data_IF_757763146523
#
_entry.id   IF_757763146523
#
_cell.length_a   1.000
_cell.length_b   1.000
_cell.length_c   1.000
_cell.angle_alpha   90.00
_cell.angle_beta   90.00
_cell.angle_gamma   90.00
#
_symmetry.space_group_name_H-M   'P 1'
#
loop_
_entity.id
_entity.type
_entity.pdbx_description
1 polymer ?
#
# COMPACT_ATOMS: atom_id res chain seq x y z
N UNK A 1 21.84 55.79 -13.24
CA UNK A 1 20.47 55.22 -13.74
C UNK A 1 20.58 53.71 -13.30
N UNK A 2 20.31 52.89 -12.22
CA UNK A 2 20.24 51.68 -12.30
C UNK A 2 19.30 51.02 -13.00
N UNK A 3 20.12 50.35 -14.34
CA UNK A 3 18.39 49.40 -14.73
C UNK A 3 17.92 48.28 -13.62
N UNK A 4 16.63 48.26 -13.97
CA UNK A 4 16.25 47.04 -13.08
C UNK A 4 15.57 46.38 -13.84
N UNK A 5 16.40 45.13 -13.82
CA UNK A 5 16.25 43.73 -14.92
C UNK A 5 14.87 43.32 -14.12
N UNK A 6 13.90 43.35 -14.61
CA UNK A 6 12.94 42.19 -14.45
C UNK A 6 13.67 40.75 -14.63
N UNK A 7 13.21 40.38 -13.30
CA UNK A 7 13.77 38.92 -13.01
C UNK A 7 12.31 37.89 -14.11
N UNK A 8 12.75 37.40 -14.67
CA UNK A 8 11.92 36.65 -16.07
C UNK A 8 11.67 35.14 -15.21
N UNK A 9 10.59 34.53 -15.71
CA UNK A 9 10.18 32.93 -15.72
C UNK A 9 11.44 32.25 -15.90
N UNK A 10 12.10 32.24 -16.78
CA UNK A 10 13.47 31.40 -16.87
C UNK A 10 14.17 31.37 -15.62
N UNK A 11 14.39 32.63 -15.51
CA UNK A 11 15.41 33.10 -14.62
C UNK A 11 15.29 32.58 -12.94
N UNK A 12 13.73 32.22 -12.57
CA UNK A 12 13.34 31.79 -11.39
C UNK A 12 13.15 30.41 -11.65
N UNK A 13 12.98 29.54 -12.66
CA UNK A 13 13.05 28.18 -13.33
C UNK A 13 14.41 27.28 -13.34
N UNK A 14 15.60 28.53 -13.60
CA UNK A 14 17.34 27.83 -13.74
C UNK A 14 17.59 28.48 -12.22
N UNK A 15 17.15 29.46 -11.05
CA UNK A 15 17.27 29.65 -9.99
C UNK A 15 16.36 28.36 -9.12
N UNK A 16 15.53 27.78 -8.93
CA UNK A 16 15.07 26.99 -8.49
C UNK A 16 15.62 25.31 -9.14
N UNK A 17 16.34 25.05 -10.03
CA UNK A 17 17.05 24.34 -10.39
C UNK A 17 18.58 23.54 -9.71
N UNK A 18 18.94 25.11 -9.64
CA UNK A 18 20.08 25.33 -9.06
C UNK A 18 20.25 25.00 -7.31
N UNK A 19 19.08 25.74 -6.79
CA UNK A 19 19.04 25.59 -5.43
C UNK A 19 18.41 24.06 -4.64
N UNK A 20 17.70 23.38 -5.72
CA UNK A 20 17.35 22.05 -5.84
C UNK A 20 18.38 21.32 -5.59
N UNK A 21 19.31 21.30 -6.59
CA UNK A 21 20.59 20.37 -6.77
C UNK A 21 22.03 20.51 -5.43
N UNK A 22 21.54 21.62 -5.20
CA UNK A 22 22.84 21.96 -3.74
C UNK A 22 22.34 21.11 -2.45
N UNK A 23 20.96 20.79 -2.06
CA UNK A 23 20.07 20.06 -0.90
C UNK A 23 20.24 18.93 -1.21
N UNK A 24 20.20 18.17 -2.21
CA UNK A 24 20.34 16.45 -2.54
C UNK A 24 21.57 15.61 -2.12
N UNK A 25 22.34 16.25 -1.52
CA UNK A 25 23.88 16.03 -0.96
C UNK A 25 23.52 15.19 0.63
N UNK A 26 22.68 13.98 0.80
CA UNK A 26 22.94 13.69 1.64
C UNK A 26 24.08 12.57 2.22
N UNK A 27 24.90 12.92 3.84
CA UNK A 27 25.91 12.30 4.39
C UNK A 27 26.18 10.96 3.97
N UNK A 28 27.40 10.49 3.40
CA UNK A 28 28.16 9.22 3.13
C UNK A 28 27.39 8.13 4.54
N UNK A 29 26.39 7.45 3.26
CA UNK A 29 26.05 6.09 3.41
C UNK A 29 27.37 4.94 2.99
N UNK A 30 27.79 4.05 3.93
CA UNK A 30 28.43 3.38 2.39
C UNK A 30 27.46 2.56 1.13
N UNK A 31 27.56 3.10 0.24
CA UNK A 31 26.81 2.72 -0.68
C UNK A 31 27.76 2.27 -1.87
N UNK A 32 27.45 1.62 -2.41
CA UNK A 32 27.75 1.34 -4.06
C UNK A 32 27.57 2.30 -5.12
N UNK A 33 28.41 2.78 -5.55
CA UNK A 33 28.14 3.44 -7.03
C UNK A 33 26.81 3.96 -7.73
N UNK A 34 26.36 4.90 -7.81
CA UNK A 34 24.89 5.09 -8.75
C UNK A 34 24.61 4.21 -9.52
N UNK A 35 24.07 2.54 -9.06
CA UNK A 35 23.74 2.34 -10.81
C UNK A 35 22.13 2.59 -10.97
N UNK A 36 21.61 2.06 -12.32
CA UNK A 36 20.53 2.79 -12.60
C UNK A 36 19.42 2.18 -12.01
N UNK A 37 19.41 1.07 -10.95
CA UNK A 37 18.11 0.89 -9.67
C UNK A 37 18.62 1.75 -8.67
N UNK A 38 19.71 2.28 -8.46
CA UNK A 38 19.71 3.17 -7.34
C UNK A 38 19.31 4.76 -7.87
N UNK A 39 19.57 5.09 -8.93
CA UNK A 39 18.96 6.42 -9.73
C UNK A 39 17.28 6.46 -9.22
N UNK A 40 16.84 5.27 -9.92
CA UNK A 40 15.24 4.92 -10.00
C UNK A 40 14.90 5.19 -8.26
N UNK A 41 15.39 4.07 -7.18
CA UNK A 41 15.22 4.12 -5.78
C UNK A 41 15.12 6.19 -5.24
N UNK A 42 16.08 6.58 -5.74
CA UNK A 42 16.37 7.77 -5.24
C UNK A 42 15.04 8.87 -5.57
N UNK A 43 14.34 8.55 -7.22
CA UNK A 43 13.32 9.66 -7.63
C UNK A 43 11.96 8.75 -6.37
N UNK A 44 12.35 7.85 -5.83
CA UNK A 44 11.04 7.33 -5.15
C UNK A 44 10.99 7.90 -3.53
N UNK A 45 11.94 7.91 -3.10
CA UNK A 45 12.54 8.71 -1.92
C UNK A 45 11.79 10.43 -1.69
N UNK A 46 12.50 10.93 -3.53
CA UNK A 46 11.97 12.28 -3.60
C UNK A 46 10.56 12.64 -3.80
N UNK A 47 10.07 11.70 -4.20
CA UNK A 47 8.27 11.60 -4.88
C UNK A 47 8.10 11.19 -3.40
N UNK A 48 8.29 10.74 -2.14
CA UNK A 48 7.85 10.14 -1.51
C UNK A 48 7.58 11.59 -0.07
N UNK A 49 9.24 12.15 -0.28
CA UNK A 49 9.36 13.46 0.41
C UNK A 49 8.01 14.16 0.06
N UNK A 50 8.74 14.91 -0.98
CA UNK A 50 7.50 15.62 -1.87
C UNK A 50 6.05 15.64 -1.06
N UNK A 51 5.60 14.61 -1.55
CA UNK A 51 4.03 14.45 -1.16
C UNK A 51 4.15 14.24 0.43
N UNK A 52 5.16 13.71 0.94
CA UNK A 52 4.92 14.12 2.92
C UNK A 52 4.74 15.52 2.95
N UNK A 53 5.46 16.27 2.28
CA UNK A 53 5.70 17.54 2.40
C UNK A 53 4.14 18.51 2.22
N UNK A 54 3.94 18.68 1.00
CA UNK A 54 2.77 19.07 0.40
C UNK A 54 1.57 18.34 1.17
N UNK A 55 0.56 17.40 1.14
CA UNK A 55 0.02 16.63 0.99
C UNK A 55 -0.56 16.39 3.01
N UNK A 56 -1.45 16.97 3.47
CA UNK A 56 -2.19 16.52 5.12
C UNK A 56 -1.92 14.94 4.94
N UNK A 57 -1.32 14.44 6.16
CA UNK A 57 -1.41 13.16 6.08
C UNK A 57 -2.51 12.18 6.35
N UNK A 58 -3.55 13.05 6.89
CA UNK A 58 -5.13 12.75 6.84
C UNK A 58 -6.04 13.30 5.69
N UNK A 59 -5.64 13.67 4.77
CA UNK A 59 -6.22 14.35 3.40
C UNK A 59 -6.81 12.96 3.06
N UNK A 60 -8.03 13.00 2.66
CA UNK A 60 -8.66 11.98 2.14
C UNK A 60 -9.19 11.92 0.89
N UNK A 61 -8.80 10.52 -0.06
CA UNK A 61 -9.03 10.86 -1.11
C UNK A 61 -10.66 11.24 -1.71
N UNK A 62 -10.92 11.04 -2.84
CA UNK A 62 -12.28 10.95 -2.92
C UNK A 62 -13.01 9.91 -2.91
N UNK A 63 -14.18 10.03 -1.76
CA UNK A 63 -15.12 8.96 -2.39
C UNK A 63 -16.38 10.03 -2.89
N UNK A 64 -17.21 8.29 -3.42
CA UNK A 64 -18.15 8.94 -4.75
C UNK A 64 -19.23 7.91 -4.58
N UNK A 65 -19.99 8.45 -5.04
CA UNK A 65 -21.63 7.59 -5.15
C UNK A 65 -21.36 5.87 -5.53
N UNK A 66 -22.83 5.66 -5.17
CA UNK A 66 -23.08 4.41 -5.44
C UNK A 66 -23.47 3.91 -6.93
N UNK A 67 -23.55 5.19 -7.53
CA UNK A 67 -24.15 5.38 -8.73
C UNK A 67 -22.74 5.63 -9.72
N UNK A 68 -21.80 6.16 -9.14
CA UNK A 68 -20.24 5.59 -9.88
C UNK A 68 -19.44 4.49 -10.40
N UNK A 69 -20.37 3.59 -9.14
CA UNK A 69 -19.90 1.94 -9.01
C UNK A 69 -19.27 1.55 -10.71
N UNK A 70 -18.50 1.06 -11.14
CA UNK A 70 -17.79 0.44 -12.27
C UNK A 70 -17.40 -0.86 -12.35
N UNK A 71 -17.34 -0.99 -13.31
CA UNK A 71 -16.93 -3.41 -14.02
C UNK A 71 -15.37 -2.64 -12.85
N UNK A 72 -15.05 -3.79 -12.35
CA UNK A 72 -13.85 -3.86 -11.32
C UNK A 72 -12.98 -5.10 -12.30
N UNK A 73 -11.82 -5.17 -12.49
CA UNK A 73 -11.16 -6.08 -13.40
C UNK A 73 -10.87 -6.86 -12.21
N UNK A 74 -10.31 -7.81 -12.40
CA UNK A 74 -9.40 -9.01 -11.75
C UNK A 74 -8.25 -8.82 -12.62
N UNK A 75 -6.78 -8.98 -12.11
CA UNK A 75 -6.07 -8.56 -12.56
C UNK A 75 -4.81 -9.43 -11.77
N UNK A 76 -3.39 -9.72 -12.25
CA UNK A 76 -2.36 -10.07 -11.28
C UNK A 76 -3.23 -12.26 -10.90
N UNK A 77 -2.31 -12.51 -9.62
CA UNK A 77 -3.18 -13.34 -9.13
C UNK A 77 -4.01 -13.36 -8.76
N UNK A 78 -5.37 -14.24 -9.38
CA UNK A 78 -7.17 -14.36 -9.70
C UNK A 78 -7.73 -15.21 -8.89
N UNK A 79 -6.57 -16.40 -8.31
CA UNK A 79 -6.74 -17.31 -7.73
C UNK A 79 -5.84 -18.26 -7.02
N UNK A 80 -4.86 -18.08 -5.74
CA UNK A 80 -4.06 -19.22 -5.33
C UNK A 80 -4.38 -20.23 -5.27
N UNK A 81 -5.34 -20.75 -4.69
CA UNK A 81 -6.15 -21.92 -4.61
C UNK A 81 -5.97 -22.63 -6.01
N UNK A 82 -5.81 -22.43 -7.21
CA UNK A 82 -6.33 -23.29 -8.85
C UNK A 82 -5.03 -23.88 -9.09
N UNK A 83 -5.09 -25.21 -8.95
CA UNK A 83 -3.84 -26.19 -9.07
C UNK A 83 -2.97 -25.72 -10.91
N UNK A 84 -1.72 -25.68 -11.10
CA UNK A 84 -1.06 -25.44 -11.95
C UNK A 84 -1.00 -23.81 -12.36
N UNK A 85 -1.13 -22.94 -11.27
CA UNK A 85 -0.89 -21.43 -11.34
C UNK A 85 0.51 -21.49 -11.03
N UNK A 86 1.33 -20.24 -11.00
CA UNK A 86 2.56 -20.05 -10.65
C UNK A 86 2.51 -19.69 -9.15
N UNK A 87 1.67 -19.26 -9.04
CA UNK A 87 1.42 -18.75 -7.12
C UNK A 87 0.62 -19.70 -6.31
N UNK A 88 0.25 -20.89 -7.18
CA UNK A 88 -0.50 -22.00 -6.62
C UNK A 88 0.04 -21.93 -4.67
N UNK A 89 -0.87 -21.89 -4.03
CA UNK A 89 -0.74 -22.11 -2.12
C UNK A 89 -2.24 -23.18 -1.90
N UNK A 90 -1.58 -23.90 -1.60
CA UNK A 90 -2.32 -25.62 -1.14
C UNK A 90 -3.05 -25.24 0.21
N UNK A 91 -2.32 -24.63 0.77
CA UNK A 91 -3.29 -23.74 2.28
C UNK A 91 -3.89 -22.69 2.16
N UNK A 92 -4.20 -22.14 1.07
CA UNK A 92 -5.37 -21.12 0.71
C UNK A 92 -6.44 -22.02 0.00
N UNK A 93 -6.06 -22.83 -0.96
CA UNK A 93 -7.15 -23.72 -1.49
C UNK A 93 -7.51 -24.83 -0.42
N UNK A 94 -7.23 -25.07 0.69
CA UNK A 94 -8.02 -25.43 1.47
C UNK A 94 -8.52 -24.79 2.05
N UNK A 95 -8.58 -23.29 2.97
CA UNK A 95 -9.19 -22.11 3.05
C UNK A 95 -10.13 -22.36 2.22
N UNK A 96 -10.26 -21.93 1.13
CA UNK A 96 -11.19 -21.64 0.22
C UNK A 96 -12.32 -23.07 0.11
N UNK A 97 -11.93 -24.00 0.27
CA UNK A 97 -12.69 -25.12 0.56
C UNK A 97 -13.92 -25.11 1.41
N UNK A 98 -12.73 -24.52 2.75
CA UNK A 98 -13.35 -24.27 3.91
C UNK A 98 -14.46 -23.18 3.97
N UNK A 99 -14.80 -22.49 2.80
CA UNK A 99 -15.66 -20.93 3.29
C UNK A 99 -14.65 -19.97 4.14
N UNK A 100 -13.14 -20.11 4.13
CA UNK A 100 -12.63 -19.07 5.11
C UNK A 100 -12.68 -18.83 6.47
N UNK A 101 -13.57 -20.53 6.95
CA UNK A 101 -13.68 -20.57 8.61
C UNK A 101 -12.44 -20.43 9.53
N UNK A 102 -11.44 -21.08 8.79
CA UNK A 102 -10.30 -21.65 9.52
C UNK A 102 -9.22 -20.31 8.93
N UNK A 103 -9.47 -19.28 8.22
CA UNK A 103 -8.51 -17.93 7.65
C UNK A 103 -8.10 -17.39 8.95
N UNK A 104 -7.34 -17.01 9.18
CA UNK A 104 -6.71 -16.29 10.11
C UNK A 104 -5.35 -15.22 9.85
N UNK A 105 -4.98 -14.04 10.21
CA UNK A 105 -4.37 -12.86 9.70
C UNK A 105 -2.87 -12.43 10.97
N UNK A 106 -2.17 -13.03 11.02
CA UNK A 106 -1.35 -12.80 12.52
C UNK A 106 -0.50 -11.33 12.01
N UNK A 107 -0.73 -10.38 13.40
CA UNK A 107 -0.18 -9.49 13.24
C UNK A 107 0.85 -9.17 13.70
N UNK A 108 2.36 -8.68 13.91
CA UNK A 108 3.66 -9.21 14.59
C UNK A 108 4.59 -8.18 14.31
N UNK A 109 5.89 -8.27 14.53
CA UNK A 109 6.64 -7.49 14.43
C UNK A 109 7.15 -6.17 15.60
N UNK A 110 7.35 -5.05 15.01
CA UNK A 110 7.22 -4.08 16.41
C UNK A 110 5.72 -3.46 16.80
N UNK A 111 5.18 -4.50 17.55
CA UNK A 111 3.75 -4.35 18.38
C UNK A 111 3.99 -4.97 19.54
N UNK A 112 3.33 -4.16 20.70
CA UNK A 112 3.92 -4.74 22.21
C UNK A 112 3.25 -6.04 22.49
N UNK A 113 1.48 -6.51 21.58
CA UNK A 113 0.78 -7.52 22.12
C UNK A 113 1.22 -8.22 20.12
N UNK A 114 1.78 -8.54 20.02
CA UNK A 114 1.30 -9.99 18.58
C UNK A 114 0.17 -10.74 18.67
N UNK A 115 -0.85 -10.34 17.84
CA UNK A 115 -1.68 -11.45 17.94
C UNK A 115 -1.85 -12.14 16.65
N UNK A 116 -3.20 -13.26 16.78
CA UNK A 116 -4.03 -13.28 15.37
C UNK A 116 -4.97 -13.52 15.19
N UNK A 117 -5.64 -12.67 14.27
CA UNK A 117 -7.14 -12.53 14.23
C UNK A 117 -7.99 -13.03 13.06
N UNK A 118 -9.21 -14.10 13.60
CA UNK A 118 -9.97 -15.02 12.30
C UNK A 118 -10.57 -13.59 11.58
N UNK A 119 -11.30 -14.21 10.82
CA UNK A 119 -12.08 -13.36 9.59
C UNK A 119 -13.35 -12.70 10.84
N UNK A 120 -14.14 -13.70 11.68
CA UNK A 120 -15.22 -13.22 12.82
C UNK A 120 -14.30 -12.50 13.55
N UNK A 121 -13.57 -11.91 14.07
CA UNK A 121 -12.81 -10.79 15.16
C UNK A 121 -12.69 -10.13 14.16
N UNK A 122 -11.98 -9.31 13.15
CA UNK A 122 -11.87 -8.57 12.46
C UNK A 122 -13.43 -7.84 11.96
N UNK A 123 -14.28 -9.12 11.67
CA UNK A 123 -15.47 -8.15 11.21
C UNK A 123 -16.40 -7.45 12.51
N UNK A 124 -15.80 -8.10 13.71
CA UNK A 124 -16.62 -8.00 15.26
C UNK A 124 -15.65 -6.20 15.44
N UNK A 125 -15.08 -5.56 14.72
CA UNK A 125 -14.31 -4.35 15.53
C UNK A 125 -15.28 -3.60 14.01
N UNK A 126 -15.48 -2.32 14.50
CA UNK A 126 -16.29 -1.66 13.79
C UNK A 126 -16.10 -1.03 12.51
N UNK A 127 -17.16 -1.46 11.38
CA UNK A 127 -16.42 -1.16 9.97
C UNK A 127 -16.57 0.35 9.33
N UNK A 128 -15.49 -0.04 8.18
CA UNK A 128 -15.63 1.67 7.80
C UNK A 128 -16.32 1.24 6.23
N UNK A 129 -16.79 1.42 5.57
CA UNK A 129 -17.24 1.81 4.33
C UNK A 129 -17.33 3.03 3.19
N UNK A 130 -16.12 2.44 2.10
CA UNK A 130 -16.14 3.40 1.34
C UNK A 130 -16.13 3.23 0.26
N UNK A 131 -16.55 3.91 -0.76
CA UNK A 131 -16.51 4.14 -2.24
C UNK A 131 -15.59 4.90 -3.09
N UNK A 132 -14.61 4.36 -3.26
CA UNK A 132 -12.88 4.69 -3.81
C UNK A 132 -13.12 4.10 -5.36
N UNK A 133 -12.50 5.07 -5.66
CA UNK A 133 -11.31 4.74 -7.20
C UNK A 133 -10.23 4.16 -6.58
N UNK A 134 -9.89 2.40 -7.38
CA UNK A 134 -8.35 2.07 -7.53
C UNK A 134 -8.03 2.47 -9.20
N UNK A 135 -7.01 3.25 -8.62
CA UNK A 135 -5.56 3.26 -10.07
C UNK A 135 -5.23 2.56 -10.45
N UNK A 136 -5.30 1.37 -11.03
CA UNK A 136 -3.91 -0.02 -11.45
C UNK A 136 -3.07 0.72 -11.95
N UNK A 137 -1.74 0.23 -12.12
CA UNK A 137 -0.46 0.35 -12.62
C UNK A 137 -0.47 -0.04 -14.63
N UNK A 138 -1.28 -1.26 -14.79
CA UNK A 138 -1.60 -1.43 -15.78
C UNK A 138 -2.31 -0.82 -16.94
N UNK A 139 -2.61 0.77 -16.05
CA UNK A 139 -3.47 1.65 -17.01
C UNK A 139 -4.75 2.20 -16.89
N UNK A 140 -5.37 1.08 -16.20
CA UNK A 140 -7.05 1.81 -15.75
C UNK A 140 -7.20 1.49 -14.60
N UNK A 141 -8.69 2.16 -14.24
CA UNK A 141 -9.64 2.43 -13.08
C UNK A 141 -10.42 2.37 -12.81
N UNK A 142 -11.05 1.92 -11.72
CA UNK A 142 -12.15 1.39 -11.53
C UNK A 142 -12.47 1.88 -10.08
N UNK A 143 -13.96 2.30 -9.63
CA UNK A 143 -14.69 2.55 -8.78
C UNK A 143 -15.44 1.20 -7.95
N UNK A 144 -15.50 1.32 -6.63
CA UNK A 144 -16.09 -0.04 -5.95
C UNK A 144 -16.48 -0.02 -4.86
N UNK A 145 -17.58 0.05 -4.27
CA UNK A 145 -17.35 0.14 -2.78
C UNK A 145 -16.58 -1.16 -1.87
N UNK A 146 -16.08 -0.69 -0.88
CA UNK A 146 -15.42 -1.50 0.12
C UNK A 146 -15.83 -0.87 1.32
N UNK A 147 -15.86 -2.77 2.05
CA UNK A 147 -15.93 -3.14 3.37
C UNK A 147 -15.02 -3.32 4.33
N UNK A 148 -14.49 -2.84 5.69
CA UNK A 148 -13.32 -3.64 6.31
C UNK A 148 -12.83 -2.88 7.02
N UNK A 149 -12.25 -2.86 8.35
CA UNK A 149 -11.97 -2.65 9.49
C UNK A 149 -10.27 -1.93 9.05
N UNK A 150 -10.92 -0.49 9.92
CA UNK A 150 -9.07 0.55 9.24
C UNK A 150 -8.10 -0.25 9.81
N UNK A 151 -6.69 -0.35 8.97
CA UNK A 151 -5.65 -1.14 9.87
C UNK A 151 -5.13 -0.32 11.08
N UNK A 152 -5.83 0.81 11.31
CA UNK A 152 -5.62 1.74 12.86
C UNK A 152 -5.92 1.09 13.38
N UNK A 153 -7.42 0.60 14.02
CA UNK A 153 -8.12 -0.19 14.61
C UNK A 153 -7.43 -1.47 15.06
N UNK A 154 -6.73 -2.22 14.36
CA UNK A 154 -6.42 -3.47 14.18
C UNK A 154 -5.09 -2.83 15.07
N UNK A 155 -4.38 -2.22 14.71
CA UNK A 155 -3.16 -1.65 14.92
C UNK A 155 -3.43 -0.95 16.74
N UNK A 156 -4.31 -0.23 17.13
CA UNK A 156 -5.07 -0.17 18.65
C UNK A 156 -4.98 -0.72 19.25
N UNK A 157 -5.55 -2.63 18.80
CA UNK A 157 -5.36 -3.58 19.71
C UNK A 157 -4.07 -4.53 20.19
N UNK A 158 -3.11 -4.02 19.33
CA UNK A 158 -1.83 -4.89 19.16
C UNK A 158 -1.24 -3.60 19.89
N UNK A 159 -0.84 -2.65 20.19
CA UNK A 159 -0.17 -1.54 20.13
C UNK A 159 0.50 -1.42 19.41
N UNK A 160 1.19 -0.22 19.23
CA UNK A 160 3.02 0.01 18.03
C UNK A 160 3.60 0.33 18.89
N UNK A 161 4.63 -0.09 18.57
CA UNK A 161 6.32 0.33 19.51
C UNK A 161 7.03 1.57 18.66
N UNK A 162 7.05 2.68 19.63
CA UNK A 162 7.26 4.14 19.38
C UNK A 162 8.21 4.10 18.04
N UNK A 163 9.09 3.16 17.57
CA UNK A 163 10.36 3.20 16.74
C UNK A 163 9.80 2.26 15.48
N UNK A 164 8.34 2.27 15.38
CA UNK A 164 7.61 1.71 14.18
C UNK A 164 7.52 2.45 13.22
N UNK A 165 7.78 2.35 11.57
CA UNK A 165 7.60 3.36 10.32
C UNK A 165 7.04 2.40 9.09
N UNK A 166 7.43 0.98 9.07
CA UNK A 166 6.69 0.79 7.94
C UNK A 166 5.35 -0.80 8.49
N UNK A 167 5.00 -1.36 7.39
CA UNK A 167 3.81 -2.29 7.42
C UNK A 167 4.12 -2.92 6.35
N UNK A 168 4.72 -4.57 6.79
CA UNK A 168 4.68 -5.28 5.59
C UNK A 168 3.82 -6.12 5.44
N UNK A 169 2.91 -6.61 4.39
CA UNK A 169 1.77 -7.52 4.06
C UNK A 169 2.60 -8.68 2.99
N UNK A 170 2.25 -9.79 3.89
CA UNK A 170 2.40 -11.23 3.49
C UNK A 170 1.32 -11.71 2.99
N UNK A 171 1.02 -12.12 1.62
CA UNK A 171 -0.18 -12.92 0.87
C UNK A 171 -0.14 -14.48 0.38
N UNK A 172 -0.94 -15.04 0.37
CA UNK A 172 -1.16 -16.58 -0.21
C UNK A 172 -0.40 -17.12 -1.42
N UNK A 173 -0.36 -16.00 -2.09
CA UNK A 173 0.13 -15.73 -3.70
C UNK A 173 1.53 -15.56 -3.85
N UNK A 174 2.19 -15.75 -2.48
CA UNK A 174 3.45 -15.51 -2.29
C UNK A 174 4.09 -13.90 -2.62
N UNK A 175 3.10 -12.90 -2.83
CA UNK A 175 3.26 -11.60 -2.88
C UNK A 175 3.91 -10.72 -1.87
N UNK A 176 4.76 -10.18 -1.32
CA UNK A 176 5.02 -9.38 -0.25
C UNK A 176 4.88 -7.78 -0.82
N UNK A 177 4.44 -7.09 -0.06
CA UNK A 177 4.40 -5.64 -0.40
C UNK A 177 4.24 -4.23 1.07
N UNK A 178 4.84 -3.30 1.00
CA UNK A 178 5.20 -2.37 2.18
C UNK A 178 4.31 -0.96 2.22
N UNK A 179 4.33 -0.88 2.95
CA UNK A 179 3.52 0.76 2.70
C UNK A 179 4.60 1.38 4.20
N UNK A 180 4.51 2.77 4.52
CA UNK A 180 5.15 3.10 5.76
C UNK A 180 3.78 3.45 6.44
N UNK A 181 4.01 3.20 7.57
CA UNK A 181 2.84 3.84 8.75
C UNK A 181 2.10 4.88 8.63
N UNK A 182 2.59 5.65 8.02
CA UNK A 182 1.46 7.07 7.80
C UNK A 182 0.51 6.76 7.03
N UNK A 183 0.70 5.82 5.64
CA UNK A 183 -0.71 5.45 4.84
C UNK A 183 -0.98 4.55 5.56
N UNK A 184 -0.39 3.47 6.36
CA UNK A 184 -1.49 2.67 7.65
C UNK A 184 -1.90 3.14 8.24
N UNK A 185 -2.00 4.35 9.14
CA UNK A 185 -3.31 4.87 9.84
C UNK A 185 -3.75 5.74 9.42
N UNK A 186 -3.73 5.94 7.99
CA UNK A 186 -4.89 6.90 7.27
C UNK A 186 -6.11 6.16 7.65
N UNK A 187 -7.24 7.06 7.08
CA UNK A 187 -8.61 6.25 8.02
C UNK A 187 -8.91 5.90 6.88
N UNK A 188 -8.60 5.50 5.88
CA UNK A 188 -9.14 5.13 4.18
C UNK A 188 -8.43 3.68 3.99
N UNK A 189 -7.12 3.36 5.16
CA UNK A 189 -6.25 2.37 4.74
C UNK A 189 -7.42 1.19 5.75
N UNK A 190 -7.19 -0.19 4.88
CA UNK A 190 -8.71 -1.00 5.47
C UNK A 190 -8.29 -2.43 5.02
N UNK A 191 -8.36 -3.11 6.02
CA UNK A 191 -8.39 -4.47 5.53
C UNK A 191 -10.08 -4.86 4.89
N UNK A 192 -9.92 -5.02 3.71
CA UNK A 192 -11.37 -5.26 3.07
C UNK A 192 -11.50 -6.68 3.17
N UNK A 193 -13.06 -6.93 3.71
CA UNK A 193 -13.66 -8.63 3.16
C UNK A 193 -15.00 -8.28 2.35
N UNK A 194 -15.42 -6.85 2.27
CA UNK A 194 -16.48 -7.27 1.44
C UNK A 194 -16.51 -6.03 0.39
N UNK A 195 -17.38 -6.42 -0.75
CA UNK A 195 -17.62 -5.20 -2.22
C UNK A 195 -18.67 -5.51 -2.41
N UNK A 196 -18.96 -3.74 -3.04
CA UNK A 196 -20.22 -4.09 -3.38
C UNK A 196 -21.27 -4.37 -2.26
N UNK A 197 -21.51 -4.45 -1.31
CA UNK A 197 -22.33 -4.95 -0.43
C UNK A 197 -22.48 -6.98 -0.07
N UNK A 198 -21.66 -7.39 -0.41
CA UNK A 198 -21.07 -8.35 -0.56
C UNK A 198 -20.05 -9.30 0.28
N UNK A 199 -19.73 -10.38 0.25
CA UNK A 199 -18.43 -10.56 0.35
C UNK A 199 -17.19 -10.65 -0.71
N UNK A 200 -16.33 -10.35 -0.13
CA UNK A 200 -15.29 -10.31 -0.83
C UNK A 200 -14.85 -11.17 -2.22
N UNK A 201 -14.59 -11.45 -3.09
CA UNK A 201 -14.93 -12.38 -4.65
C UNK A 201 -13.38 -12.85 -4.21
N UNK A 202 -13.18 -14.23 -4.81
CA UNK A 202 -11.76 -14.67 -4.66
C UNK A 202 -10.83 -14.27 -5.50
N UNK A 203 -11.41 -13.82 -7.11
CA UNK A 203 -10.40 -13.34 -7.95
C UNK A 203 -9.91 -11.59 -7.68
N UNK A 204 -10.70 -10.95 -6.19
CA UNK A 204 -10.38 -9.51 -5.84
C UNK A 204 -9.99 -9.81 -4.74
N UNK A 205 -9.53 -10.86 -4.13
CA UNK A 205 -8.65 -10.65 -3.22
C UNK A 205 -9.12 -11.21 -1.45
N UNK A 206 -10.31 -12.35 -1.70
CA UNK A 206 -10.90 -12.84 -0.70
C UNK A 206 -9.70 -13.80 0.70
N UNK A 207 -9.93 -13.79 1.63
CA UNK A 207 -10.95 -13.54 2.12
C UNK A 207 -10.76 -12.20 3.01
N UNK A 208 -9.50 -11.45 2.59
CA UNK A 208 -9.14 -10.15 2.99
C UNK A 208 -8.19 -9.65 2.03
N UNK A 209 -8.10 -8.59 1.69
CA UNK A 209 -7.16 -7.55 1.24
C UNK A 209 -6.78 -6.57 1.31
N UNK A 210 -5.57 -5.90 1.53
CA UNK A 210 -5.82 -4.49 1.67
C UNK A 210 -5.76 -3.62 0.42
N UNK A 211 -6.49 -2.23 1.22
CA UNK A 211 -6.71 -1.29 0.53
C UNK A 211 -6.34 0.05 0.98
N UNK A 212 -4.99 0.34 0.38
CA UNK A 212 -4.30 2.05 0.34
C UNK A 212 -5.04 2.63 -0.81
N UNK A 213 -5.43 3.71 -0.65
CA UNK A 213 -6.66 4.47 -1.70
C UNK A 213 -5.70 5.54 -2.18
N UNK A 214 -4.71 5.98 -1.24
CA UNK A 214 -3.11 7.24 -1.57
C UNK A 214 -2.34 6.81 -2.53
N UNK A 215 -2.22 5.23 -2.86
CA UNK A 215 -0.96 4.62 -3.86
C UNK A 215 -1.81 4.19 -4.94
N UNK A 216 -0.98 3.76 -5.49
CA UNK A 216 -1.42 2.45 -6.81
C UNK A 216 -1.77 1.18 -6.59
N UNK A 217 -2.50 0.85 -7.27
CA UNK A 217 -3.39 -0.61 -7.07
C UNK A 217 -2.41 -1.63 -6.32
N UNK A 218 -1.23 -2.19 -7.20
CA UNK A 218 -0.20 -3.14 -6.28
C UNK A 218 0.04 -3.03 -4.87
N UNK A 219 -0.05 -1.51 -4.59
CA UNK A 219 0.26 -1.27 -3.16
C UNK A 219 -0.77 -2.05 -2.17
N UNK A 220 -2.32 -2.28 -2.50
CA UNK A 220 -3.11 -2.90 -2.46
C UNK A 220 -3.18 -4.17 -2.25
N UNK A 221 -2.32 -5.61 -1.68
CA UNK A 221 -2.22 -6.67 -1.76
C UNK A 221 -3.06 -7.57 -1.34
N UNK A 222 -3.39 -8.08 -2.17
CA UNK A 222 -4.67 -8.95 -2.24
C UNK A 222 -4.21 -10.79 -1.24
N UNK A 223 -5.59 -11.51 -0.45
CA UNK A 223 -4.86 -12.77 -0.18
C UNK A 223 -4.22 -12.75 1.27
N UNK A 224 -4.16 -11.74 2.15
CA UNK A 224 -3.68 -11.68 3.17
C UNK A 224 -3.42 -12.89 3.97
N UNK A 225 -2.15 -13.25 4.39
CA UNK A 225 -2.11 -14.05 5.62
C UNK A 225 -1.20 -13.76 6.63
N UNK A 226 -0.21 -12.54 6.86
CA UNK A 226 0.65 -12.04 8.16
C UNK A 226 0.61 -10.46 7.36
N UNK A 227 0.93 -9.75 8.73
CA UNK A 227 0.61 -8.43 8.76
C UNK A 227 2.29 -8.06 9.80
N UNK A 228 3.78 -7.60 9.21
CA UNK A 228 4.32 -7.77 9.86
C UNK A 228 5.12 -5.73 10.45
N UNK A 229 4.94 -5.45 11.43
CA UNK A 229 5.79 -3.76 11.55
C UNK A 229 6.62 -3.79 11.71
N UNK A 230 7.48 -3.20 11.02
CA UNK A 230 9.23 -2.93 11.25
C UNK A 230 9.51 -1.61 11.17
N UNK A 231 11.30 -0.89 11.60
CA UNK A 231 11.45 -0.08 11.69
C UNK A 231 11.94 0.28 9.94
N UNK A 232 12.24 -0.94 9.45
CA UNK A 232 13.22 -0.97 8.24
C UNK A 232 12.22 -0.96 6.96
N UNK A 233 12.07 -0.81 6.33
CA UNK A 233 11.44 -0.77 4.49
C UNK A 233 11.91 -2.73 4.08
N UNK A 234 10.69 -3.24 4.43
CA UNK A 234 10.79 -4.32 3.90
C UNK A 234 10.55 -4.34 2.37
N UNK A 235 11.25 -4.41 1.00
CA UNK A 235 10.89 -4.24 0.05
C UNK A 235 10.38 -5.71 -0.63
N UNK A 236 10.29 -6.82 0.42
CA UNK A 236 10.02 -8.32 -0.18
C UNK A 236 10.95 -9.17 -1.05
N UNK A 237 12.11 -8.48 -1.14
CA UNK A 237 13.11 -8.98 -1.99
C UNK A 237 12.47 -9.19 -3.54
N UNK A 238 12.69 -10.69 -3.88
CA UNK A 238 12.37 -11.43 -5.01
C UNK A 238 10.60 -11.65 -4.95
N UNK A 239 10.19 -11.73 -3.99
CA UNK A 239 8.79 -11.46 -3.83
C UNK A 239 7.38 -9.89 -3.96
N UNK A 240 8.75 -9.03 -3.43
CA UNK A 240 8.48 -7.58 -3.52
C UNK A 240 8.41 -7.09 -5.14
N UNK A 241 7.14 -5.84 -5.33
CA UNK A 241 6.98 -4.81 -6.19
C UNK A 241 8.38 -4.60 -7.14
N UNK A 242 9.33 -4.44 -5.90
CA UNK A 242 10.66 -4.16 -6.45
C UNK A 242 11.64 -4.97 -7.51
N UNK A 243 11.17 -6.25 -7.42
CA UNK A 243 11.69 -7.00 -8.21
C UNK A 243 11.05 -6.67 -9.94
N UNK A 244 10.41 -6.46 -10.06
CA UNK A 244 9.80 -6.02 -11.36
C UNK A 244 9.87 -4.16 -12.09
N UNK A 245 10.89 -3.45 -11.18
CA UNK A 245 11.06 -2.21 -11.12
C UNK A 245 9.79 -1.32 -10.74
N UNK A 246 9.11 -1.88 -10.14
CA UNK A 246 8.80 -0.71 -9.48
C UNK A 246 8.37 -0.04 -8.07
N UNK A 247 8.18 0.84 -8.06
CA UNK A 247 8.53 1.74 -6.92
C UNK A 247 7.79 1.54 -5.57
N UNK A 248 8.94 1.59 -4.40
CA UNK A 248 8.39 0.92 -2.90
C UNK A 248 6.92 2.54 -2.90
N UNK A 249 7.19 3.42 -3.11
CA UNK A 249 5.88 4.56 -2.91
C UNK A 249 5.31 5.22 -4.23
N UNK A 250 4.11 5.13 -4.67
CA UNK A 250 3.28 5.93 -5.21
C UNK A 250 2.62 6.48 -4.95
N UNK A 251 2.24 7.18 -4.22
CA UNK A 251 1.18 8.67 -4.31
C UNK A 251 0.16 8.85 -5.48
N UNK A 252 -0.70 8.78 -5.51
CA UNK A 252 -1.85 9.70 -6.05
C UNK A 252 -2.77 10.26 -5.27
#
# INVERSE_FOLDING_TARGET
MKSDRLITRRDLLIAGLTSAGGLLLPACSKQLPPTYGNILRMGDNLTYAVHRALLPGQSLVREYSRMDISSFPATGTTDPGRPGHPNTSEAYRQLQRGGFADWRISVEGMVTRPRTFSLTELKSFSARTQITRHVCEEGWSAIAEWTGVTLSRVFDSVGLLPTARFVSFYSYDDFVNSIDLLDALHPQTILAYGMNGRDLPVPLGAPVRLRVERQLGYKSPKYLRRIVVTEELDDGGDKGPQKNGWAWYVGI
#
